data_IF_852113043080
#
_entry.id   IF_852113043080
#
_cell.length_a   1.000
_cell.length_b   1.000
_cell.length_c   1.000
_cell.angle_alpha   90.00
_cell.angle_beta   90.00
_cell.angle_gamma   90.00
#
_symmetry.space_group_name_H-M   'P 1'
#
loop_
_entity.id
_entity.type
_entity.pdbx_description
1 polymer ?
#
# COMPACT_ATOMS: atom_id res chain seq x y z
N UNK A 1 -2.04 13.06 14.60
CA UNK A 1 -1.47 12.86 13.09
C UNK A 1 -2.50 12.45 11.91
N UNK A 2 -2.04 12.36 10.76
CA UNK A 2 -2.69 11.91 9.87
C UNK A 2 -2.39 11.10 8.44
N UNK A 3 -3.05 10.33 8.49
CA UNK A 3 -2.44 8.95 7.71
C UNK A 3 -3.22 9.23 6.50
N UNK A 4 -3.00 9.27 5.34
CA UNK A 4 -3.10 9.16 4.15
C UNK A 4 -2.78 8.09 2.97
N UNK A 5 -4.10 7.70 2.32
CA UNK A 5 -3.81 6.87 1.03
C UNK A 5 -3.05 7.50 -0.21
N UNK A 6 -2.73 6.70 -0.91
CA UNK A 6 -2.06 7.60 -2.21
C UNK A 6 -3.15 7.49 -3.68
N UNK A 7 -3.46 6.25 -4.19
CA UNK A 7 -4.03 5.34 -4.88
C UNK A 7 -5.35 5.80 -5.08
N UNK A 8 -6.42 6.70 -5.78
CA UNK A 8 -7.74 6.74 -5.11
C UNK A 8 -8.56 7.74 -4.27
N UNK A 9 -6.82 7.74 -3.48
CA UNK A 9 -7.10 9.13 -1.76
C UNK A 9 -6.59 10.77 -2.49
N UNK A 10 -5.57 10.37 -1.97
CA UNK A 10 -4.16 11.69 -1.97
C UNK A 10 -4.32 11.99 -3.56
N UNK A 11 -3.63 11.16 -4.88
CA UNK A 11 -4.03 11.75 -6.27
C UNK A 11 -5.10 11.57 -6.75
N UNK A 12 -5.48 12.71 -8.04
CA UNK A 12 -6.64 12.80 -8.53
C UNK A 12 -6.37 11.61 -9.47
N UNK A 13 -7.42 11.18 -10.40
CA UNK A 13 -7.63 10.38 -11.50
C UNK A 13 -6.62 10.17 -12.38
N UNK A 14 -6.02 11.47 -12.56
CA UNK A 14 -5.49 11.66 -13.98
C UNK A 14 -3.35 11.33 -13.44
N UNK A 15 -3.74 10.88 -11.46
CA UNK A 15 -2.63 10.79 -10.85
C UNK A 15 -1.83 11.89 -10.36
N UNK A 16 -2.14 12.64 -10.46
CA UNK A 16 -1.23 13.87 -9.88
C UNK A 16 -1.71 14.60 -9.04
N UNK A 17 -1.42 15.40 -8.04
CA UNK A 17 -1.25 15.96 -6.60
C UNK A 17 -1.96 17.38 -7.04
N UNK A 18 -3.12 17.57 -6.47
CA UNK A 18 -3.83 18.73 -6.43
C UNK A 18 -2.73 19.57 -5.38
N UNK A 19 -3.25 20.76 -6.42
CA UNK A 19 -2.55 22.18 -5.50
C UNK A 19 -3.10 22.53 -4.44
N UNK A 20 -4.61 22.19 -4.00
CA UNK A 20 -5.14 22.99 -2.54
C UNK A 20 -5.05 21.42 -1.80
N UNK A 21 -4.76 20.19 -2.26
CA UNK A 21 -3.98 19.07 -1.83
C UNK A 21 -2.62 19.61 -0.76
N UNK A 22 -2.10 19.47 -1.37
CA UNK A 22 -0.62 20.34 -1.20
C UNK A 22 -0.93 21.01 -0.21
N UNK A 23 -1.45 22.44 -0.44
CA UNK A 23 -1.46 23.53 0.36
C UNK A 23 -2.50 23.06 1.85
N UNK A 24 -3.11 22.50 2.01
CA UNK A 24 -4.08 21.45 3.16
C UNK A 24 -3.37 20.59 3.92
N UNK A 25 -2.49 20.07 3.13
CA UNK A 25 -1.43 18.99 3.74
C UNK A 25 -0.17 20.18 4.98
N UNK A 26 0.65 20.96 3.82
CA UNK A 26 1.16 21.40 3.87
C UNK A 26 0.61 22.69 5.66
N UNK A 27 -0.83 23.23 4.97
CA UNK A 27 -1.03 23.64 6.46
C UNK A 27 -1.39 23.18 7.65
N UNK A 28 -1.89 21.40 7.27
CA UNK A 28 -1.97 20.66 8.73
C UNK A 28 -0.21 20.28 9.44
N UNK A 29 0.49 20.39 8.86
CA UNK A 29 2.20 20.24 8.76
C UNK A 29 2.59 22.17 9.59
N UNK A 30 2.21 23.28 9.50
CA UNK A 30 2.43 23.93 9.86
C UNK A 30 1.53 24.43 11.34
N UNK A 31 0.54 24.09 11.76
CA UNK A 31 -0.49 24.03 12.65
C UNK A 31 0.42 23.06 13.62
N UNK A 32 1.71 22.25 13.27
CA UNK A 32 2.30 20.85 13.93
C UNK A 32 1.28 20.04 14.18
N UNK A 33 0.42 19.31 13.26
CA UNK A 33 -0.01 17.89 12.82
C UNK A 33 0.90 17.10 11.73
N UNK A 34 1.43 16.29 12.44
CA UNK A 34 2.25 15.08 11.77
C UNK A 34 1.36 14.43 10.76
N UNK A 35 2.30 14.59 9.39
CA UNK A 35 1.08 13.67 8.36
C UNK A 35 2.21 12.94 7.49
N UNK A 36 1.75 11.83 7.22
CA UNK A 36 2.15 10.39 6.78
C UNK A 36 1.73 9.67 5.48
N UNK A 37 1.87 9.31 5.19
CA UNK A 37 1.50 8.21 3.42
C UNK A 37 1.18 6.74 4.06
N UNK A 38 0.23 6.19 4.12
CA UNK A 38 -0.38 4.87 3.98
C UNK A 38 -0.30 4.15 2.75
N UNK A 39 0.37 2.86 2.24
CA UNK A 39 -0.49 3.02 1.00
C UNK A 39 0.32 1.32 0.52
N UNK A 40 -0.30 0.85 -0.69
CA UNK A 40 0.32 -0.76 -1.11
C UNK A 40 0.88 -0.68 -1.99
N UNK A 41 1.88 0.53 -2.38
CA UNK A 41 3.30 0.90 -3.03
C UNK A 41 4.23 0.85 -2.32
N UNK A 42 4.99 0.57 -3.22
CA UNK A 42 6.67 0.41 -2.46
C UNK A 42 7.52 2.03 -1.63
N UNK A 43 8.40 1.44 -1.14
CA UNK A 43 8.62 3.21 -0.87
C UNK A 43 9.68 3.55 -2.04
N UNK A 44 10.41 3.03 -2.82
CA UNK A 44 10.43 3.87 -4.25
C UNK A 44 9.87 4.35 -5.05
N UNK A 45 8.63 4.03 -4.57
CA UNK A 45 7.24 4.40 -5.79
C UNK A 45 6.66 5.54 -5.16
N UNK A 46 6.82 5.34 -3.89
CA UNK A 46 5.78 6.79 -2.87
C UNK A 46 6.64 8.09 -2.47
N UNK A 47 8.52 7.58 -2.26
CA UNK A 47 8.50 8.90 -2.07
C UNK A 47 9.01 9.83 -2.89
N UNK A 48 8.62 9.81 -3.98
CA UNK A 48 8.18 11.28 -4.80
C UNK A 48 6.86 12.01 -4.27
N UNK A 49 6.03 11.38 -3.83
CA UNK A 49 4.99 11.99 -3.54
C UNK A 49 4.98 12.70 -1.63
N UNK A 50 5.93 12.15 -1.24
CA UNK A 50 6.21 12.62 -0.06
C UNK A 50 7.35 13.55 -0.01
N UNK A 51 8.47 13.51 -1.01
CA UNK A 51 9.29 15.03 -1.37
C UNK A 51 8.64 16.21 -1.99
N UNK A 52 7.51 15.93 -2.51
CA UNK A 52 6.36 16.92 -3.02
C UNK A 52 5.70 17.85 -2.02
N UNK A 53 5.37 16.80 -1.14
CA UNK A 53 4.74 17.22 -0.09
C UNK A 53 5.33 17.64 0.75
N UNK A 54 6.70 17.84 0.83
CA UNK A 54 7.49 17.68 2.29
C UNK A 54 7.53 17.33 3.61
N UNK A 55 7.37 16.18 3.18
CA UNK A 55 7.36 15.27 4.58
C UNK A 55 8.39 14.48 4.93
N UNK A 56 8.86 14.40 5.95
CA UNK A 56 10.05 13.61 6.65
C UNK A 56 9.81 12.94 7.81
N UNK A 57 8.59 12.59 7.96
CA UNK A 57 8.72 11.34 8.81
C UNK A 57 8.46 10.31 8.08
N UNK A 58 8.38 8.75 8.80
CA UNK A 58 7.92 7.33 8.13
C UNK A 58 7.16 7.18 7.07
N UNK A 59 6.77 6.53 6.25
CA UNK A 59 6.43 6.34 5.78
C UNK A 59 5.80 4.56 5.43
N UNK A 60 4.30 4.77 5.38
CA UNK A 60 3.87 3.26 5.51
C UNK A 60 3.27 2.62 4.41
N UNK A 61 4.76 1.54 4.23
CA UNK A 61 4.24 0.92 2.51
C UNK A 61 4.24 -0.43 2.34
N UNK A 62 4.13 -0.90 1.62
CA UNK A 62 3.34 -2.32 1.18
C UNK A 62 2.56 -2.91 2.12
N UNK A 63 1.28 -2.30 2.06
CA UNK A 63 0.03 -2.27 2.74
C UNK A 63 0.84 -2.98 4.56
N UNK A 64 1.75 -1.93 4.97
CA UNK A 64 2.06 -1.68 6.16
C UNK A 64 3.17 -2.88 6.80
N UNK A 65 3.45 -3.92 6.04
CA UNK A 65 5.01 -4.63 5.89
C UNK A 65 5.88 -3.85 5.58
N UNK A 66 6.16 -2.89 5.19
CA UNK A 66 7.53 -2.15 5.37
C UNK A 66 6.64 -0.78 5.82
N UNK A 67 7.86 0.07 6.84
CA UNK A 67 8.10 1.31 7.36
C UNK A 67 9.26 2.15 7.36
N UNK A 68 9.24 3.24 6.75
CA UNK A 68 10.77 3.63 6.18
C UNK A 68 10.78 5.06 6.50
N UNK A 69 11.86 5.38 7.48
CA UNK A 69 12.05 6.51 7.72
C UNK A 69 12.44 7.19 6.44
N UNK A 70 11.85 8.67 5.78
CA UNK A 70 12.04 9.05 4.61
C UNK A 70 12.18 10.59 5.54
N UNK A 71 13.52 11.21 4.69
CA UNK A 71 14.32 10.83 3.41
C UNK A 71 15.63 9.58 3.62
N UNK A 72 15.70 9.45 4.87
CA UNK A 72 16.98 8.62 4.86
C UNK A 72 16.71 7.15 4.60
N UNK A 73 16.17 6.94 3.72
CA UNK A 73 15.58 5.27 3.65
C UNK A 73 16.52 4.34 4.55
N UNK A 74 15.65 4.57 5.97
CA UNK A 74 16.33 3.69 6.67
C UNK A 74 15.30 3.09 7.17
N UNK A 75 15.21 1.78 7.38
CA UNK A 75 14.09 0.25 7.70
C UNK A 75 13.70 0.97 9.07
N UNK A 76 12.56 1.27 10.35
CA UNK A 76 11.97 1.49 10.86
C UNK A 76 11.37 0.30 11.34
N UNK A 77 10.84 -0.61 10.44
CA UNK A 77 9.80 -1.63 10.95
C UNK A 77 9.80 -2.35 9.42
N UNK A 78 9.65 -3.64 9.65
CA UNK A 78 9.42 -4.68 8.60
C UNK A 78 8.63 -5.92 9.38
N UNK A 79 7.42 -6.26 8.36
CA UNK A 79 6.93 -7.32 8.81
C UNK A 79 7.30 -8.42 7.75
N UNK A 80 7.61 -9.52 8.29
CA UNK A 80 8.61 -10.34 6.80
C UNK A 80 7.41 -11.43 6.50
N UNK A 81 6.75 -11.98 5.06
CA UNK A 81 6.42 -13.33 5.43
C UNK A 81 6.71 -13.94 5.11
N UNK A 82 6.25 -15.37 6.36
CA UNK A 82 7.13 -16.05 6.02
C UNK A 82 7.70 -17.48 4.81
N UNK A 83 8.76 -17.50 4.92
CA UNK A 83 9.35 -17.93 3.55
C UNK A 83 8.55 -19.47 2.91
N UNK A 84 7.79 -20.05 3.81
CA UNK A 84 7.26 -21.58 3.23
C UNK A 84 6.08 -21.24 2.95
N UNK A 85 5.52 -19.62 3.63
CA UNK A 85 4.31 -19.45 3.15
C UNK A 85 4.45 -18.80 2.06
N UNK A 86 5.04 -17.96 1.48
CA UNK A 86 5.73 -17.22 0.14
C UNK A 86 5.96 -17.91 -0.53
N UNK A 87 6.50 -19.13 -0.45
CA UNK A 87 7.04 -20.14 -1.84
C UNK A 87 4.99 -20.95 -1.81
N UNK A 88 5.19 -21.39 -0.99
CA UNK A 88 2.81 -21.64 -1.03
C UNK A 88 2.13 -21.36 -2.26
N UNK A 89 2.58 -19.54 -1.91
CA UNK A 89 1.73 -17.85 -2.99
C UNK A 89 2.40 -18.48 -4.04
N UNK A 90 3.96 -18.70 -4.30
CA UNK A 90 4.21 -18.64 -5.41
C UNK A 90 3.61 -19.68 -6.31
N UNK A 91 3.74 -20.84 -5.76
CA UNK A 91 3.42 -21.97 -6.64
C UNK A 91 1.52 -22.03 -6.88
N UNK A 92 1.24 -21.68 -6.10
CA UNK A 92 -0.43 -21.54 -6.69
C UNK A 92 -0.35 -20.73 -7.73
N UNK A 93 0.39 -19.26 -7.68
CA UNK A 93 0.39 -18.23 -8.51
C UNK A 93 0.51 -19.23 -9.99
N UNK A 94 1.76 -19.53 -9.81
CA UNK A 94 2.70 -20.92 -10.87
C UNK A 94 1.44 -21.78 -11.63
N UNK A 95 1.15 -22.47 -10.65
CA UNK A 95 -0.05 -23.39 -11.36
C UNK A 95 -1.42 -22.36 -11.93
N UNK A 96 -1.78 -21.58 -11.68
CA UNK A 96 -2.91 -20.53 -12.72
C UNK A 96 -2.04 -19.85 -13.61
N UNK A 97 -0.46 -20.29 -13.77
CA UNK A 97 -0.05 -19.83 -14.98
C UNK A 97 0.31 -17.81 -14.47
N UNK A 98 0.16 -17.32 -13.38
CA UNK A 98 0.69 -16.36 -13.04
C UNK A 98 1.95 -16.37 -13.04
N UNK A 99 2.39 -15.29 -13.24
CA UNK A 99 4.01 -15.14 -13.06
C UNK A 99 4.32 -14.39 -11.71
N UNK A 100 4.65 -15.25 -10.34
CA UNK A 100 5.21 -14.48 -9.32
C UNK A 100 6.33 -13.61 -9.01
N UNK A 101 5.76 -11.73 -8.48
CA UNK A 101 6.92 -11.48 -8.18
C UNK A 101 6.70 -10.86 -6.95
N UNK A 102 7.84 -11.25 -6.15
CA UNK A 102 8.96 -11.18 -5.04
C UNK A 102 9.14 -10.09 -4.14
N UNK A 103 8.76 -9.08 -3.60
CA UNK A 103 9.34 -8.03 -2.72
C UNK A 103 10.54 -8.44 -2.37
N UNK A 104 11.51 -8.21 -1.69
CA UNK A 104 12.36 -7.85 -0.93
C UNK A 104 12.71 -6.42 -0.18
N UNK A 105 13.70 -6.41 0.79
CA UNK A 105 14.00 -5.29 1.16
C UNK A 105 15.34 -5.53 2.10
N UNK A 106 16.70 -5.00 1.82
CA UNK A 106 17.62 -5.59 2.59
C UNK A 106 18.48 -4.09 3.14
N UNK A 107 18.70 -3.72 3.93
CA UNK A 107 18.82 -2.00 4.13
C UNK A 107 18.68 -1.06 3.98
N UNK A 108 17.23 -1.01 3.78
CA UNK A 108 16.38 -0.08 3.13
C UNK A 108 16.27 -0.04 1.20
N UNK A 109 17.42 -1.15 0.87
CA UNK A 109 17.03 -1.41 -0.73
C UNK A 109 16.38 -2.22 -0.67
N UNK A 110 14.97 -1.94 -1.48
CA UNK A 110 14.20 -2.60 -2.16
C UNK A 110 14.43 -3.26 -3.87
N UNK A 111 13.80 -4.73 -3.63
CA UNK A 111 14.27 -5.55 -4.80
C UNK A 111 13.48 -5.84 -5.08
N UNK A 112 13.07 -6.41 -6.83
CA UNK A 112 12.17 -7.05 -7.10
C UNK A 112 12.62 -8.31 -7.60
N UNK A 113 11.76 -9.70 -7.34
CA UNK A 113 12.29 -11.11 -8.21
C UNK A 113 11.35 -11.70 -8.78
N UNK A 114 11.36 -12.08 -9.83
CA UNK A 114 10.17 -12.99 -10.68
C UNK A 114 11.21 -13.83 -10.97
N UNK A 115 9.85 -14.79 -11.44
CA UNK A 115 10.60 -16.15 -12.39
C UNK A 115 11.30 -16.42 -13.97
N UNK A 116 11.76 -17.02 -14.62
CA UNK A 116 12.20 -16.59 -16.20
C UNK A 116 10.98 -16.03 -16.79
N UNK A 117 11.57 -15.07 -17.77
CA UNK A 117 10.62 -14.61 -18.69
C UNK A 117 9.73 -15.58 -19.52
N UNK A 118 10.36 -16.53 -19.88
CA UNK A 118 9.53 -17.28 -20.59
C UNK A 118 8.09 -17.90 -19.86
N UNK A 119 7.99 -17.53 -18.56
CA UNK A 119 7.00 -17.70 -17.95
C UNK A 119 6.12 -16.26 -17.77
N UNK A 120 6.04 -15.62 -18.48
CA UNK A 120 5.62 -14.31 -18.01
C UNK A 120 4.26 -14.18 -18.66
N UNK A 121 3.39 -13.87 -17.83
CA UNK A 121 1.51 -13.87 -18.39
C UNK A 121 1.86 -12.34 -19.01
N UNK A 122 0.56 -12.02 -20.03
CA UNK A 122 0.78 -10.91 -20.72
C UNK A 122 0.53 -9.76 -19.61
N UNK A 123 -0.37 -10.31 -18.26
CA UNK A 123 -1.01 -8.41 -18.03
C UNK A 123 0.23 -8.05 -16.60
N UNK A 124 1.64 -8.72 -17.44
CA UNK A 124 2.87 -7.92 -16.35
C UNK A 124 3.88 -7.47 -17.69
N UNK A 125 3.42 -7.35 -18.99
CA UNK A 125 4.59 -6.66 -20.03
C UNK A 125 4.27 -5.44 -19.53
N UNK A 126 3.59 -4.25 -18.70
CA UNK A 126 3.41 -3.06 -18.54
C UNK A 126 4.37 -2.78 -17.54
N UNK A 127 4.05 -3.57 -16.74
CA UNK A 127 4.68 -3.38 -15.21
C UNK A 127 6.30 -3.60 -14.96
N UNK A 128 6.81 -4.87 -15.94
CA UNK A 128 7.92 -5.07 -16.04
C UNK A 128 8.73 -4.06 -17.57
N UNK A 129 7.92 -3.50 -18.45
CA UNK A 129 8.33 -2.31 -18.39
C UNK A 129 8.64 -0.79 -17.84
N UNK A 130 7.81 -1.00 -17.27
CA UNK A 130 7.79 0.29 -16.10
C UNK A 130 8.90 -0.04 -14.93
N UNK A 131 9.54 -1.32 -14.90
CA UNK A 131 10.32 -1.70 -13.91
C UNK A 131 11.13 -2.43 -14.23
N UNK A 132 12.38 -2.14 -15.29
CA UNK A 132 12.71 -3.78 -15.72
C UNK A 132 14.05 -4.14 -15.09
N UNK A 133 14.14 -3.86 -13.64
CA UNK A 133 15.45 -4.26 -12.76
C UNK A 133 14.75 -4.96 -12.06
N UNK A 134 13.94 -6.10 -12.52
CA UNK A 134 13.19 -7.30 -12.07
C UNK A 134 14.92 -8.05 -11.95
N UNK A 135 15.03 -8.96 -11.00
CA UNK A 135 15.87 -10.23 -10.88
C UNK A 135 15.02 -11.22 -11.20
N UNK A 136 15.76 -11.59 -12.33
CA UNK A 136 15.05 -13.31 -12.57
C UNK A 136 15.84 -14.44 -11.92
N UNK A 137 14.66 -15.26 -11.39
CA UNK A 137 15.63 -16.92 -10.49
C UNK A 137 14.46 -17.81 -11.05
N UNK A 138 15.06 -19.06 -10.74
CA UNK A 138 14.18 -19.90 -11.17
C UNK A 138 13.31 -20.14 -9.68
N UNK A 139 12.13 -20.54 -10.09
CA UNK A 139 10.91 -20.53 -9.28
C UNK A 139 10.90 -21.15 -7.88
N UNK A 140 11.72 -21.42 -8.06
CA UNK A 140 11.99 -22.59 -6.49
C UNK A 140 13.22 -21.70 -5.51
N UNK A 141 13.76 -20.50 -5.88
CA UNK A 141 14.87 -20.00 -5.14
C UNK A 141 13.78 -18.59 -5.13
N UNK A 142 12.62 -18.20 -5.35
CA UNK A 142 12.33 -16.97 -5.63
C UNK A 142 12.00 -16.36 -3.62
N UNK A 143 12.05 -16.88 -2.68
CA UNK A 143 11.30 -17.26 -1.50
C UNK A 143 12.34 -17.84 -0.71
N UNK A 144 13.94 -18.14 -1.13
CA UNK A 144 14.89 -18.60 -0.37
C UNK A 144 15.56 -17.91 0.09
N UNK A 145 15.77 -16.38 -0.16
CA UNK A 145 16.52 -15.28 0.39
C UNK A 145 16.15 -14.87 1.55
N UNK A 146 17.45 -14.82 2.42
CA UNK A 146 17.39 -14.07 4.09
C UNK A 146 17.69 -12.49 3.73
N UNK A 147 17.24 -11.56 4.16
CA UNK A 147 15.75 -11.66 5.02
C UNK A 147 14.86 -12.28 4.11
N UNK A 148 13.35 -13.13 4.68
CA UNK A 148 12.35 -13.46 3.93
C UNK A 148 11.86 -12.72 3.50
N UNK A 149 11.15 -12.63 2.91
CA UNK A 149 10.44 -11.75 1.30
C UNK A 149 9.69 -10.56 2.52
N UNK A 150 9.04 -9.66 1.79
CA UNK A 150 7.97 -8.82 2.21
C UNK A 150 6.59 -9.26 2.14
N UNK A 151 6.46 -9.59 0.54
CA UNK A 151 5.45 -9.84 0.27
C UNK A 151 5.52 -10.64 -1.05
N UNK A 152 4.77 -11.47 -1.71
CA UNK A 152 4.41 -11.82 -3.11
C UNK A 152 3.24 -11.37 -3.58
N UNK A 153 3.29 -10.64 -5.03
CA UNK A 153 2.39 -10.41 -5.87
C UNK A 153 2.44 -11.18 -7.48
N UNK A 154 0.89 -11.22 -7.66
CA UNK A 154 0.61 -11.51 -9.31
C UNK A 154 -0.32 -10.30 -9.79
N UNK A 155 -0.02 -10.33 -10.83
CA UNK A 155 -1.19 -9.34 -11.90
C UNK A 155 -1.66 -10.51 -12.74
N UNK A 156 -2.99 -10.63 -12.82
CA UNK A 156 -3.77 -10.94 -13.84
C UNK A 156 -5.20 -10.50 -14.18
N UNK A 157 -5.74 -11.25 -14.90
CA UNK A 157 -7.32 -10.98 -14.98
C UNK A 157 -8.16 -11.04 -13.91
N UNK A 158 -8.82 -10.31 -13.49
CA UNK A 158 -9.81 -9.98 -12.49
C UNK A 158 -10.93 -11.78 -12.51
N UNK A 159 -10.49 -12.36 -13.23
CA UNK A 159 -11.60 -14.00 -13.27
C UNK A 159 -9.95 -14.46 -12.78
N UNK A 160 -9.12 -14.49 -13.26
CA UNK A 160 -8.14 -15.59 -12.78
C UNK A 160 -7.70 -15.39 -11.13
N UNK A 161 -7.44 -13.94 -10.61
CA UNK A 161 -7.71 -13.43 -9.54
C UNK A 161 -8.75 -14.10 -9.34
N UNK A 162 -10.23 -13.86 -9.07
CA UNK A 162 -11.24 -14.53 -8.28
C UNK A 162 -11.06 -15.96 -8.16
N UNK A 163 -10.51 -16.74 -8.90
CA UNK A 163 -10.01 -18.54 -8.82
C UNK A 163 -8.60 -18.24 -8.03
N UNK A 164 -7.51 -17.90 -7.97
CA UNK A 164 -6.67 -18.17 -7.27
C UNK A 164 -7.20 -17.66 -5.93
N UNK A 165 -8.14 -16.41 -5.20
CA UNK A 165 -8.42 -15.93 -4.16
C UNK A 165 -8.56 -16.85 -2.60
N UNK A 166 -9.32 -18.29 -3.47
CA UNK A 166 -10.21 -19.03 -2.55
C UNK A 166 -8.50 -20.07 -1.87
N UNK A 167 -7.69 -20.24 -2.40
CA UNK A 167 -6.37 -20.90 -2.32
C UNK A 167 -5.24 -20.37 -1.10
N UNK A 168 -5.16 -19.04 -1.82
CA UNK A 168 -4.31 -18.00 -1.15
C UNK A 168 -5.15 -17.75 0.17
N UNK A 169 -6.33 -17.58 0.70
CA UNK A 169 -6.96 -17.46 1.67
C UNK A 169 -7.32 -18.77 2.64
N UNK A 170 -6.90 -19.65 2.13
CA UNK A 170 -6.29 -20.89 3.11
C UNK A 170 -5.17 -20.71 3.72
N UNK A 171 -4.14 -20.03 3.67
CA UNK A 171 -3.06 -19.98 4.09
C UNK A 171 -3.10 -19.15 4.89
N UNK A 172 -1.99 -18.94 6.30
CA UNK A 172 -2.33 -17.92 6.93
C UNK A 172 -1.44 -16.75 6.81
N UNK A 173 -1.94 -15.85 5.83
CA UNK A 173 -1.74 -14.77 5.51
C UNK A 173 -2.30 -13.43 5.46
N UNK A 174 -1.96 -12.52 5.25
CA UNK A 174 -2.55 -11.30 4.58
C UNK A 174 -3.34 -10.91 3.31
N UNK A 175 -3.74 -11.32 2.58
CA UNK A 175 -3.84 -10.87 1.13
C UNK A 175 -5.06 -9.29 0.79
N UNK A 176 -4.53 -8.91 -0.20
CA UNK A 176 -5.66 -7.68 -1.03
C UNK A 176 -5.38 -7.89 -2.33
N UNK A 177 -6.71 -8.23 -2.98
CA UNK A 177 -6.87 -7.36 -4.51
C UNK A 177 -7.23 -6.18 -4.99
N UNK A 178 -6.91 -5.69 -5.56
CA UNK A 178 -7.23 -4.39 -6.37
C UNK A 178 -7.07 -4.29 -7.61
N UNK A 179 -7.75 -3.72 -8.45
CA UNK A 179 -7.81 -3.54 -9.73
C UNK A 179 -6.51 -2.16 -10.09
N UNK A 180 -6.05 -2.69 -11.60
CA UNK A 180 -5.19 -1.37 -11.80
C UNK A 180 -4.98 -1.13 -13.20
N UNK A 181 -5.78 -0.19 -13.10
CA UNK A 181 -6.27 0.60 -14.54
C UNK A 181 -5.01 0.85 -14.99
N UNK A 182 -3.78 0.82 -14.51
CA UNK A 182 -2.42 1.88 -15.46
C UNK A 182 -2.00 0.47 -16.33
N UNK A 183 -1.98 -0.91 -15.71
CA UNK A 183 -2.06 -2.00 -16.09
C UNK A 183 -3.12 -2.82 -16.85
N UNK A 184 -4.21 -2.11 -16.82
CA UNK A 184 -5.28 -3.12 -17.50
C UNK A 184 -5.76 -4.33 -16.93
N UNK A 185 -5.10 -4.82 -15.82
CA UNK A 185 -5.52 -6.02 -15.14
C UNK A 185 -5.54 -5.95 -13.57
N UNK A 186 -5.87 -6.76 -13.01
CA UNK A 186 -6.36 -6.83 -11.66
C UNK A 186 -4.57 -7.79 -10.85
N UNK A 187 -4.54 -6.90 -9.23
CA UNK A 187 -3.62 -6.82 -8.73
C UNK A 187 -3.52 -7.85 -7.59
N UNK A 188 -2.96 -9.31 -7.18
CA UNK A 188 -3.38 -9.65 -5.97
C UNK A 188 -1.95 -9.85 -4.95
N UNK A 189 -1.63 -9.02 -4.00
CA UNK A 189 -0.67 -8.96 -3.07
C UNK A 189 -1.07 -10.04 -1.75
N UNK A 190 -0.22 -11.02 -1.49
CA UNK A 190 -0.34 -11.68 -0.19
C UNK A 190 1.18 -11.11 0.08
N UNK A 191 1.02 -10.96 1.76
CA UNK A 191 1.82 -10.45 2.85
C UNK A 191 1.79 -11.22 4.05
N UNK A 192 2.81 -10.94 5.36
CA UNK A 192 2.03 -11.20 6.46
C UNK A 192 1.24 -11.13 6.97
N UNK A 193 0.60 -12.17 7.55
CA UNK A 193 -1.00 -12.33 8.10
C UNK A 193 -1.23 -10.81 9.04
N UNK A 194 -0.17 -10.44 10.15
CA UNK A 194 -0.56 -9.29 10.68
C UNK A 194 -0.18 -7.74 9.96
N UNK A 195 -0.34 -8.26 8.81
CA UNK A 195 0.14 -7.22 7.81
C UNK A 195 -1.27 -6.29 7.59
N UNK A 196 -1.61 -5.02 7.55
CA UNK A 196 -2.80 -4.53 7.25
C UNK A 196 -2.21 -2.67 6.99
N UNK A 197 -2.26 -1.69 6.43
CA UNK A 197 -2.21 -0.98 6.57
C UNK A 197 -2.85 0.14 7.88
N UNK A 198 -3.75 -0.84 8.77
CA UNK A 198 -4.18 -0.46 10.08
C UNK A 198 -2.66 -0.91 10.64
N UNK A 199 -2.48 -1.75 10.68
CA UNK A 199 -1.27 -2.27 11.92
C UNK A 199 -0.10 -1.41 11.68
N UNK A 200 0.50 -0.76 9.92
CA UNK A 200 1.48 0.01 9.77
C UNK A 200 1.13 1.09 10.51
N UNK A 201 -0.49 1.44 10.28
CA UNK A 201 -0.54 2.87 11.22
C UNK A 201 -0.15 3.26 12.48
N UNK A 202 -0.66 1.73 13.06
CA UNK A 202 -0.32 1.62 14.59
C UNK A 202 0.99 1.80 15.16
N UNK A 203 1.25 0.72 14.22
CA UNK A 203 3.04 0.76 14.88
C UNK A 203 3.84 2.14 14.57
N UNK A 204 3.26 3.05 13.36
CA UNK A 204 4.08 4.43 13.74
C UNK A 204 3.17 5.20 14.81
N UNK A 205 2.39 5.23 14.79
CA UNK A 205 1.81 6.23 16.32
C UNK A 205 2.28 5.73 17.11
N UNK A 206 2.64 4.43 17.50
CA UNK A 206 3.09 3.79 18.67
C UNK A 206 4.68 4.34 18.69
N UNK A 207 5.41 4.26 17.70
CA UNK A 207 6.64 4.51 17.61
C UNK A 207 6.78 6.66 17.75
N UNK A 208 5.98 6.97 17.45
CA UNK A 208 5.68 8.56 18.35
C UNK A 208 4.86 8.42 19.21
N UNK A 209 4.51 7.60 19.94
CA UNK A 209 3.56 8.22 21.27
C UNK A 209 2.47 8.83 21.01
N UNK A 210 2.16 8.40 19.76
CA UNK A 210 0.24 9.10 19.30
C UNK A 210 -0.10 8.10 19.36
N UNK A 211 -1.37 8.02 20.47
CA UNK A 211 -2.88 7.75 20.49
C UNK A 211 -3.53 7.44 19.20
N UNK A 212 -4.36 5.72 18.81
CA UNK A 212 -4.95 5.86 17.69
C UNK A 212 -6.11 6.51 17.55
N UNK A 213 -6.60 7.23 18.93
CA UNK A 213 -7.89 8.03 18.79
C UNK A 213 -7.26 9.37 18.41
N UNK A 214 -5.93 9.80 18.01
CA UNK A 214 -5.54 11.16 18.15
C UNK A 214 -5.16 11.07 16.69
N UNK A 215 -5.55 10.18 15.89
CA UNK A 215 -5.27 10.11 14.38
C UNK A 215 -6.08 10.04 13.96
N UNK A 216 -6.09 10.34 12.57
CA UNK A 216 -6.87 10.95 11.40
C UNK A 216 -6.53 10.01 10.19
N UNK A 217 -7.18 9.02 9.42
CA UNK A 217 -7.28 8.35 8.31
C UNK A 217 -7.73 8.76 7.46
N UNK A 218 -7.31 8.80 6.48
CA UNK A 218 -8.37 9.17 5.13
C UNK A 218 -8.19 7.92 3.86
N UNK A 219 -8.74 7.06 3.35
CA UNK A 219 -8.60 6.22 2.02
C UNK A 219 -9.43 5.77 1.41
N UNK A 220 -10.48 5.16 0.18
CA UNK A 220 -11.09 5.18 -0.83
C UNK A 220 -11.72 3.56 -0.83
N UNK A 221 -10.55 2.82 -0.50
CA UNK A 221 -10.23 1.30 -1.06
C UNK A 221 -10.63 0.11 0.11
N UNK A 222 -10.83 -1.08 -0.20
CA UNK A 222 -11.28 -2.20 0.86
C UNK A 222 -9.77 -2.77 1.46
N UNK A 223 -8.65 -2.00 1.05
CA UNK A 223 -7.63 -2.22 2.27
C UNK A 223 -7.07 -1.16 3.12
N UNK A 224 -8.48 0.03 3.10
CA UNK A 224 -8.10 1.05 4.15
C UNK A 224 -9.35 0.52 4.89
N UNK A 225 -10.21 -0.20 5.13
CA UNK A 225 -11.04 -0.63 5.71
C UNK A 225 -10.91 -0.86 7.37
N UNK A 226 -9.56 -1.49 7.49
CA UNK A 226 -9.09 -1.28 8.75
C UNK A 226 -8.82 -0.37 9.36
N UNK A 227 -7.84 0.28 8.56
CA UNK A 227 -7.35 1.46 9.01
C UNK A 227 -8.08 2.85 9.68
N UNK A 228 -9.15 2.88 8.68
CA UNK A 228 -10.33 3.99 9.03
C UNK A 228 -11.06 3.59 10.39
N UNK A 229 -11.52 2.39 10.38
CA UNK A 229 -11.94 1.86 11.63
C UNK A 229 -11.18 1.79 12.58
N UNK A 230 -9.84 1.88 12.63
CA UNK A 230 -9.09 1.53 13.83
C UNK A 230 -8.79 3.10 14.64
N UNK A 231 -8.85 4.23 13.35
CA UNK A 231 -8.13 5.18 13.98
C UNK A 231 -9.31 6.04 14.59
N UNK A 232 -9.42 7.05 15.46
CA UNK A 232 -9.88 7.87 16.10
C UNK A 232 -10.83 9.17 15.65
N UNK A 233 -10.31 9.11 13.91
CA UNK A 233 -11.38 9.53 13.14
C UNK A 233 -10.97 9.18 11.61
N UNK A 234 -11.64 8.12 10.93
CA UNK A 234 -11.40 7.93 9.69
C UNK A 234 -12.18 8.48 8.80
N UNK A 235 -11.87 8.47 7.60
CA UNK A 235 -12.03 9.97 6.52
C UNK A 235 -12.80 8.58 5.02
N UNK A 236 -13.84 8.16 4.40
CA UNK A 236 -13.50 7.38 3.39
C UNK A 236 -13.91 8.87 2.26
N UNK A 237 -13.15 8.78 1.43
CA UNK A 237 -13.50 9.36 -0.17
C UNK A 237 -14.83 8.93 -0.56
N UNK A 238 -15.05 10.15 -0.85
CA UNK A 238 -16.53 10.20 -1.70
C UNK A 238 -17.21 9.09 -2.62
N UNK A 239 -16.32 8.64 -3.73
CA UNK A 239 -16.45 7.57 -4.73
C UNK A 239 -15.79 6.01 -4.17
N UNK A 240 -15.49 5.87 -2.41
CA UNK A 240 -15.14 4.93 -1.91
C UNK A 240 -16.64 3.54 -1.75
N UNK A 241 -16.49 2.12 -1.95
CA UNK A 241 -17.50 1.67 -2.24
C UNK A 241 -18.23 1.71 -0.68
N UNK A 242 -19.29 1.31 -0.61
CA UNK A 242 -20.07 2.14 0.40
C UNK A 242 -20.03 1.09 1.65
N UNK A 243 -19.18 0.14 1.50
CA UNK A 243 -18.77 -0.40 3.00
C UNK A 243 -17.63 0.28 3.36
N UNK A 244 -16.69 0.60 2.88
CA UNK A 244 -15.56 1.10 3.36
C UNK A 244 -16.41 2.95 4.12
N UNK A 245 -17.12 3.48 3.32
CA UNK A 245 -17.84 4.47 4.04
C UNK A 245 -18.78 4.09 5.46
N UNK A 246 -19.46 3.08 5.14
CA UNK A 246 -19.53 2.37 6.65
C UNK A 246 -19.05 2.29 8.04
N UNK A 247 -17.77 1.87 7.35
CA UNK A 247 -16.73 1.72 8.17
C UNK A 247 -16.24 3.50 9.15
N UNK A 248 -15.99 4.47 8.38
CA UNK A 248 -15.76 5.65 8.32
C UNK A 248 -16.25 6.40 9.41
N UNK A 249 -15.94 7.34 10.13
CA UNK A 249 -16.74 8.40 10.48
C UNK A 249 -17.46 9.43 10.26
N UNK A 250 -16.41 9.62 8.71
CA UNK A 250 -16.93 10.90 8.02
C UNK A 250 -16.90 10.25 6.74
N UNK A 251 -17.72 10.73 5.84
CA UNK A 251 -17.02 10.85 4.23
C UNK A 251 -16.87 12.26 3.63
N UNK A 252 -15.54 12.15 2.68
CA UNK A 252 -15.21 13.59 2.20
C UNK A 252 -15.74 13.67 0.40
N UNK A 253 -15.38 14.54 -0.21
CA UNK A 253 -15.50 14.65 -1.48
C UNK A 253 -14.56 13.52 -2.52
N UNK A 254 -15.09 13.51 -3.72
CA UNK A 254 -14.10 12.89 -4.94
C UNK A 254 -12.79 13.00 -4.78
N UNK A 255 -11.57 12.05 -4.91
CA UNK A 255 -10.25 12.72 -5.15
C UNK A 255 -10.64 13.06 -6.59
N UNK A 256 -11.30 14.08 -7.29
CA UNK A 256 -11.29 15.35 -8.37
C UNK A 256 -11.62 16.18 -8.01
N UNK A 257 -12.43 16.10 -6.84
CA UNK A 257 -12.28 17.55 -6.27
C UNK A 257 -12.34 17.60 -4.70
N UNK A 258 -10.86 17.52 -4.55
CA UNK A 258 -9.91 18.01 -3.73
C UNK A 258 -10.74 17.11 -2.40
N UNK A 259 -11.06 15.90 -2.05
CA UNK A 259 -11.84 15.28 -1.19
C UNK A 259 -10.75 15.43 0.48
N UNK A 260 -9.21 15.06 -0.03
CA UNK A 260 -8.28 15.09 1.17
C UNK A 260 -8.32 16.21 1.75
N UNK A 261 -8.16 17.30 0.87
CA UNK A 261 -7.78 18.78 1.42
C UNK A 261 -9.30 19.15 2.20
N UNK A 262 -10.32 18.85 1.73
CA UNK A 262 -11.57 19.12 2.30
C UNK A 262 -11.52 18.47 3.60
N UNK A 263 -11.15 16.84 3.94
CA UNK A 263 -10.66 16.23 5.35
C UNK A 263 -10.28 17.01 5.86
N UNK A 264 -9.36 17.89 5.20
CA UNK A 264 -8.21 18.23 6.55
C UNK A 264 -8.57 19.29 6.78
N UNK A 265 -8.90 19.90 5.99
CA UNK A 265 -9.73 21.73 6.80
C UNK A 265 -10.75 21.54 7.27
N UNK A 266 -11.54 20.55 7.17
CA UNK A 266 -13.04 20.10 8.03
C UNK A 266 -12.75 19.48 9.18
N UNK A 267 -11.63 19.04 9.20
CA UNK A 267 -12.05 17.48 10.99
C UNK A 267 -10.20 17.86 11.69
N UNK A 268 -9.36 18.56 10.74
CA UNK A 268 -7.93 18.79 11.39
C UNK A 268 -7.45 19.81 12.21
N UNK A 269 -8.11 20.87 10.86
CA UNK A 269 -8.24 22.53 11.11
C UNK A 269 -9.14 23.22 11.75
N UNK A 270 -10.49 23.27 11.59
CA UNK A 270 -11.34 23.57 12.21
C UNK A 270 -11.44 23.45 13.58
N UNK A 271 -11.09 24.41 14.48
CA UNK A 271 -11.61 24.44 15.79
C UNK A 271 -13.34 24.47 15.81
#
# INVERSE_FOLDING_TARGET
>A
MIAIDIDGTLLTPERQLAARTIAAIQAAQAAGIIVTLATARRYGNSRQFADLLGITIPLITCDGALIMQHPASTILHTQMLDAAIAQQVADILIAHKVQPIVHHVVEGAEETWSGLAEFDNPDLALYFHEYPHVVRRPHQMLCLRQPAPLRVVGFATHADITEIAPEVAQLSCSWNAIERGNYGCAEITVMHQDCSKASGVATLAAHLEIPLNQVMAIGDNNNDSEMLEAVGWGVAMGHAPERVKALANAVTANNREDGVALAIERYALQR
#
